data_IF_960779670749
#
_entry.id   IF_960779670749
#
_cell.length_a   1.000
_cell.length_b   1.000
_cell.length_c   1.000
_cell.angle_alpha   90.00
_cell.angle_beta   90.00
_cell.angle_gamma   90.00
#
_symmetry.space_group_name_H-M   'P 1'
#
loop_
_entity.id
_entity.type
_entity.pdbx_description
1 polymer ?
#
# COMPACT_ATOMS: atom_id res chain seq x y z
N UNK A 1 7.55 -0.55 22.43
CA UNK A 1 7.99 0.60 22.95
C UNK A 1 8.97 1.38 22.18
N UNK A 2 9.94 0.68 21.48
CA UNK A 2 10.92 1.64 20.79
C UNK A 2 10.17 1.77 19.09
N UNK A 3 9.57 1.12 18.18
CA UNK A 3 9.13 0.93 17.54
C UNK A 3 8.07 2.55 17.43
N UNK A 4 6.96 2.62 18.49
CA UNK A 4 6.44 3.41 18.38
C UNK A 4 7.10 4.80 18.71
N UNK A 5 8.29 4.93 19.25
CA UNK A 5 9.54 6.05 19.85
C UNK A 5 9.88 6.28 18.25
N UNK A 6 10.44 5.07 17.90
CA UNK A 6 10.69 5.67 16.16
C UNK A 6 9.98 6.53 15.29
N UNK A 7 8.45 5.49 15.18
CA UNK A 7 7.64 6.05 14.48
C UNK A 7 7.38 7.59 14.91
N UNK A 8 7.03 8.00 16.23
CA UNK A 8 6.78 9.45 16.39
C UNK A 8 8.04 10.48 15.97
N UNK A 9 9.06 9.80 16.29
CA UNK A 9 10.55 10.87 16.32
C UNK A 9 10.67 11.16 14.49
N UNK A 10 10.21 10.03 13.98
CA UNK A 10 10.40 10.40 12.42
C UNK A 10 9.15 11.30 11.23
N UNK A 11 7.67 11.12 12.46
CA UNK A 11 6.75 11.68 11.63
C UNK A 11 6.69 12.45 11.08
N UNK A 12 7.25 13.63 11.65
CA UNK A 12 7.72 14.74 10.66
C UNK A 12 7.75 15.15 9.23
N UNK A 13 9.07 13.62 8.90
CA UNK A 13 9.94 13.21 7.95
C UNK A 13 9.25 12.46 7.54
N UNK A 14 8.47 12.09 7.48
CA UNK A 14 7.64 10.55 6.71
C UNK A 14 6.51 11.43 6.10
N UNK A 15 5.56 12.65 7.00
CA UNK A 15 4.27 12.99 6.23
C UNK A 15 4.78 13.94 4.78
N UNK A 16 3.40 13.60 4.24
CA UNK A 16 3.34 14.91 3.09
C UNK A 16 3.75 16.16 3.14
N UNK A 17 4.42 17.00 2.24
CA UNK A 17 5.03 18.39 2.11
C UNK A 17 3.84 18.80 2.02
N UNK A 18 2.75 18.91 1.73
CA UNK A 18 1.51 18.96 1.33
C UNK A 18 0.19 19.25 2.67
N UNK A 19 0.76 20.15 3.90
CA UNK A 19 -0.28 19.85 4.91
C UNK A 19 -1.56 19.60 4.35
N UNK A 20 -2.11 20.28 3.43
CA UNK A 20 -3.69 20.18 3.14
C UNK A 20 -4.47 18.68 2.18
N UNK A 21 -3.06 17.60 2.73
CA UNK A 21 -3.25 16.29 2.59
C UNK A 21 -3.51 15.46 3.48
N UNK A 22 -2.85 16.12 4.53
CA UNK A 22 -2.79 15.84 6.30
C UNK A 22 -4.34 15.24 6.29
N UNK A 23 -5.36 17.11 5.83
CA UNK A 23 -6.89 17.28 6.70
C UNK A 23 -7.48 16.08 6.47
N UNK A 24 -8.69 15.90 7.23
CA UNK A 24 -9.50 14.63 6.62
C UNK A 24 -10.40 15.93 5.64
N UNK A 25 -10.76 14.87 5.07
CA UNK A 25 -11.65 15.02 3.49
C UNK A 25 -12.87 13.97 3.75
N UNK A 26 -13.56 13.75 3.17
CA UNK A 26 -14.72 13.06 2.47
C UNK A 26 -14.70 12.89 1.25
N UNK A 27 -14.21 11.41 0.96
CA UNK A 27 -13.70 10.88 -0.29
C UNK A 27 -14.33 9.62 -0.67
N UNK A 28 -15.70 9.87 -1.39
CA UNK A 28 -15.70 8.17 -2.38
C UNK A 28 -15.07 7.65 -2.89
N UNK A 29 -14.22 6.24 -2.57
CA UNK A 29 -13.39 5.65 -3.41
C UNK A 29 -13.45 4.87 -4.38
N UNK A 30 -15.04 4.28 -4.43
CA UNK A 30 -15.13 3.70 -5.30
C UNK A 30 -16.26 4.25 -6.21
N UNK A 31 -16.23 4.84 -7.29
CA UNK A 31 -17.21 5.90 -8.34
C UNK A 31 -17.06 4.79 -9.48
N UNK A 32 -18.37 4.38 -9.77
CA UNK A 32 -18.84 3.59 -11.02
C UNK A 32 -20.17 4.72 -11.22
N UNK A 33 -20.68 4.25 -13.20
CA UNK A 33 -21.89 5.18 -13.45
C UNK A 33 -23.21 5.09 -12.75
N UNK A 34 -23.66 4.21 -12.04
CA UNK A 34 -24.37 4.05 -11.52
C UNK A 34 -24.78 5.03 -10.22
N UNK A 35 -23.65 5.63 -10.20
CA UNK A 35 -22.90 6.82 -8.60
C UNK A 35 -22.80 8.27 -8.87
N UNK A 36 -22.93 8.41 -10.55
CA UNK A 36 -23.00 9.45 -10.97
C UNK A 36 -24.51 9.89 -11.52
N UNK A 37 -25.26 11.11 -10.97
CA UNK A 37 -26.10 12.01 -10.84
C UNK A 37 -25.79 12.91 -12.20
N UNK A 38 -26.44 13.00 -13.76
CA UNK A 38 -26.04 13.66 -14.78
C UNK A 38 -27.47 14.35 -14.76
N UNK A 39 -27.29 15.77 -15.54
CA UNK A 39 -28.10 16.57 -15.88
C UNK A 39 -29.12 15.52 -17.17
N UNK A 40 -30.53 15.25 -17.02
CA UNK A 40 -31.37 15.00 -17.71
C UNK A 40 -31.47 15.55 -18.93
N UNK A 41 -31.63 16.54 -19.02
CA UNK A 41 -32.01 17.56 -20.04
C UNK A 41 -30.89 17.98 -20.92
N UNK A 42 -30.06 17.50 -21.29
CA UNK A 42 -29.08 17.02 -22.78
C UNK A 42 -27.98 17.50 -22.58
N UNK A 43 -26.72 17.56 -21.47
CA UNK A 43 -25.66 18.35 -21.28
C UNK A 43 -24.49 17.48 -20.98
N UNK A 44 -25.25 16.07 -20.65
CA UNK A 44 -24.30 15.05 -20.26
C UNK A 44 -23.36 15.71 -18.68
N UNK A 45 -23.70 16.51 -17.92
CA UNK A 45 -23.07 17.39 -17.34
C UNK A 45 -23.38 16.66 -15.45
N UNK A 46 -22.57 16.21 -15.33
CA UNK A 46 -22.45 15.58 -13.74
C UNK A 46 -22.76 16.79 -12.65
N UNK A 47 -23.79 16.39 -12.18
CA UNK A 47 -24.50 17.04 -11.29
C UNK A 47 -24.41 17.04 -9.46
N UNK A 48 -23.62 15.31 -9.57
CA UNK A 48 -23.59 14.93 -8.19
C UNK A 48 -23.20 13.44 -8.33
N UNK A 49 -22.88 13.12 -6.96
CA UNK A 49 -22.31 11.76 -6.41
C UNK A 49 -23.45 11.42 -6.01
N UNK A 50 -23.73 10.59 -6.07
CA UNK A 50 -24.71 9.66 -5.63
C UNK A 50 -24.11 8.28 -4.44
N UNK A 51 -24.76 7.78 -3.42
CA UNK A 51 -24.58 6.39 -3.02
C UNK A 51 -23.13 6.63 -2.13
N UNK A 52 -22.96 7.91 -1.02
CA UNK A 52 -21.59 7.92 -0.03
C UNK A 52 -21.97 7.09 1.23
N UNK A 53 -22.29 6.03 0.99
CA UNK A 53 -21.94 4.84 1.77
C UNK A 53 -20.74 4.29 1.91
N UNK A 54 -20.04 4.23 3.24
CA UNK A 54 -19.22 3.77 3.28
C UNK A 54 -17.80 4.54 2.64
N UNK A 55 -17.98 6.30 2.58
CA UNK A 55 -17.06 7.00 2.60
C UNK A 55 -16.61 7.19 4.10
N UNK A 56 -15.52 7.09 3.85
CA UNK A 56 -14.47 7.41 5.10
C UNK A 56 -14.09 9.10 5.30
N UNK A 57 -14.19 9.41 7.06
CA UNK A 57 -13.44 11.12 6.67
C UNK A 57 -12.19 10.84 7.57
N UNK A 58 -11.32 10.39 6.08
CA UNK A 58 -9.55 10.70 6.59
C UNK A 58 -9.05 11.52 5.64
N UNK A 59 -7.54 11.34 6.26
CA UNK A 59 -6.41 12.21 4.99
C UNK A 59 -6.63 11.88 4.07
N UNK A 60 -6.53 12.44 2.77
CA UNK A 60 -6.51 12.27 1.54
C UNK A 60 -5.30 11.43 1.18
N UNK A 61 -4.74 11.26 1.44
CA UNK A 61 -3.19 10.41 1.02
C UNK A 61 -3.65 9.23 1.07
N UNK A 62 -4.71 8.97 2.08
CA UNK A 62 -4.82 7.44 2.40
C UNK A 62 -5.65 6.83 1.98
N UNK A 63 -6.83 7.57 1.76
CA UNK A 63 -8.14 7.05 0.74
C UNK A 63 -8.02 6.79 -0.97
N UNK A 64 -7.04 8.41 -1.08
CA UNK A 64 -7.05 8.23 -2.55
C UNK A 64 -6.98 6.96 -3.27
N UNK A 65 -7.24 6.97 -4.51
CA UNK A 65 -7.02 5.97 -5.87
C UNK A 65 -7.48 6.30 -6.55
N UNK A 66 -6.55 5.66 -7.87
CA UNK A 66 -7.03 5.85 -8.80
C UNK A 66 -8.03 5.25 -9.78
N UNK A 67 -8.91 5.93 -10.43
CA UNK A 67 -10.39 4.33 -10.73
C UNK A 67 -9.95 4.60 -12.35
N UNK A 68 -10.19 3.46 -12.34
CA UNK A 68 -9.87 2.26 -13.53
C UNK A 68 -9.85 3.05 -14.60
N UNK A 69 -11.11 3.81 -14.87
CA UNK A 69 -11.37 4.56 -15.96
C UNK A 69 -9.98 5.56 -16.46
N UNK A 70 -9.69 5.91 -15.59
CA UNK A 70 -8.75 7.06 -15.50
C UNK A 70 -7.18 6.63 -15.91
N UNK A 71 -7.10 5.22 -15.50
CA UNK A 71 -5.98 4.90 -16.03
C UNK A 71 -5.48 4.78 -17.24
N UNK A 72 -6.78 4.85 -18.24
CA UNK A 72 -5.98 4.75 -19.93
C UNK A 72 -6.36 6.29 -20.17
N UNK A 73 -5.83 7.23 -19.86
CA UNK A 73 -5.88 8.78 -20.13
C UNK A 73 -5.12 8.94 -20.14
N UNK A 74 -3.35 8.34 -19.73
CA UNK A 74 -2.14 8.87 -19.38
C UNK A 74 -1.83 10.21 -18.66
N UNK A 75 -0.28 10.69 -18.02
CA UNK A 75 -0.57 11.91 -17.44
C UNK A 75 -0.84 12.96 -17.96
N UNK A 76 -1.67 13.80 -17.23
CA UNK A 76 -2.26 15.20 -17.75
C UNK A 76 -1.31 15.54 -18.47
N UNK A 77 -0.79 15.87 -20.10
CA UNK A 77 -0.19 16.80 -20.48
C UNK A 77 -0.86 17.29 -21.83
N UNK A 78 -2.12 17.82 -21.99
CA UNK A 78 -2.98 18.11 -22.87
C UNK A 78 -3.72 19.28 -22.17
N UNK A 79 -2.95 20.28 -22.22
CA UNK A 79 -3.83 21.73 -21.60
C UNK A 79 -4.81 22.64 -22.85
N UNK A 80 -5.17 21.99 -23.22
CA UNK A 80 -6.25 22.61 -24.42
C UNK A 80 -7.49 22.31 -24.54
N UNK A 81 -7.72 21.21 -23.79
CA UNK A 81 -9.27 21.16 -23.97
C UNK A 81 -10.22 21.58 -22.73
N UNK A 82 -11.34 22.10 -23.03
CA UNK A 82 -12.31 21.92 -22.02
C UNK A 82 -12.22 20.77 -20.68
N UNK A 83 -12.57 21.45 -19.78
CA UNK A 83 -12.34 20.41 -18.26
C UNK A 83 -12.05 18.96 -18.89
N UNK A 84 -10.53 18.17 -18.69
CA UNK A 84 -10.53 16.60 -18.80
C UNK A 84 -11.43 15.68 -18.11
N UNK A 85 -11.08 14.83 -18.66
CA UNK A 85 -12.16 13.92 -17.45
C UNK A 85 -11.24 13.53 -15.98
N UNK A 86 -10.13 13.80 -15.91
CA UNK A 86 -9.18 14.18 -14.72
C UNK A 86 -9.61 15.26 -14.16
N UNK A 87 -9.68 16.77 -14.26
CA UNK A 87 -10.12 17.92 -14.19
C UNK A 87 -11.89 17.48 -13.39
N UNK A 88 -12.89 16.46 -14.12
CA UNK A 88 -13.86 16.60 -13.36
C UNK A 88 -13.99 15.95 -12.68
N UNK A 89 -13.43 14.49 -12.62
CA UNK A 89 -12.85 13.88 -11.66
C UNK A 89 -12.93 14.74 -10.07
N UNK A 90 -11.61 15.50 -10.29
CA UNK A 90 -10.77 15.74 -9.43
C UNK A 90 -12.08 16.46 -8.58
N UNK A 91 -12.52 17.32 -9.01
CA UNK A 91 -13.74 18.39 -8.80
C UNK A 91 -14.65 17.76 -8.61
N UNK A 92 -15.56 16.63 -8.90
CA UNK A 92 -16.47 15.74 -8.46
C UNK A 92 -16.81 14.99 -7.26
N UNK A 93 -15.01 14.05 -6.77
CA UNK A 93 -15.10 13.56 -5.69
C UNK A 93 -14.13 14.18 -4.40
N UNK A 94 -13.83 15.25 -4.66
CA UNK A 94 -13.47 15.81 -3.83
C UNK A 94 -13.45 17.03 -3.78
N UNK A 95 -13.99 17.78 -4.72
CA UNK A 95 -14.26 19.71 -4.79
C UNK A 95 -12.79 20.41 -4.77
N UNK A 96 -11.95 19.94 -5.16
CA UNK A 96 -10.18 19.97 -4.91
C UNK A 96 -10.06 19.83 -6.47
N UNK A 97 -8.86 20.84 -6.91
CA UNK A 97 -8.52 20.46 -8.36
C UNK A 97 -7.46 19.53 -8.41
N UNK A 98 -6.89 18.92 -9.83
CA UNK A 98 -6.48 18.32 -10.29
C UNK A 98 -4.96 17.91 -9.21
N UNK A 99 -4.01 18.73 -9.50
CA UNK A 99 -3.14 18.64 -8.96
C UNK A 99 -3.02 18.46 -7.37
N UNK A 100 -4.16 18.65 -6.85
CA UNK A 100 -4.14 17.97 -5.29
C UNK A 100 -4.10 16.44 -5.38
N UNK A 101 -4.98 16.31 -5.91
CA UNK A 101 -5.28 14.92 -5.94
C UNK A 101 -4.13 14.04 -7.00
N UNK A 102 -3.21 14.47 -7.73
CA UNK A 102 -2.06 14.15 -8.45
C UNK A 102 -0.82 14.13 -6.86
N UNK A 103 -0.84 15.09 -6.28
CA UNK A 103 0.06 14.86 -5.51
C UNK A 103 -0.33 13.94 -4.32
N UNK A 104 -1.40 13.72 -4.28
CA UNK A 104 -1.84 12.37 -2.85
C UNK A 104 -1.60 11.50 -3.85
N UNK A 105 -1.59 11.14 -5.04
CA UNK A 105 -1.63 10.00 -5.59
C UNK A 105 -0.17 9.45 -5.80
N UNK A 106 0.65 10.87 -6.19
CA UNK A 106 2.31 11.08 -6.34
C UNK A 106 2.78 10.41 -4.52
N UNK A 107 2.30 10.85 -3.83
CA UNK A 107 2.56 10.43 -2.36
C UNK A 107 2.24 8.99 -2.14
N UNK A 108 1.81 8.29 -2.44
CA UNK A 108 0.44 6.89 -1.99
C UNK A 108 2.03 6.12 -2.89
N UNK A 109 2.87 6.32 -3.57
CA UNK A 109 3.81 5.68 -4.36
C UNK A 109 5.10 5.66 -3.71
N UNK A 110 5.34 6.71 -2.83
CA UNK A 110 6.53 7.18 -2.09
C UNK A 110 6.69 5.56 -0.75
N UNK A 111 8.47 5.81 -0.19
CA UNK A 111 8.63 4.93 0.86
C UNK A 111 7.74 5.47 2.36
N UNK A 112 7.75 6.33 2.52
CA UNK A 112 7.37 7.46 3.61
C UNK A 112 5.60 6.99 3.62
N UNK A 113 4.93 7.33 2.51
CA UNK A 113 3.49 6.48 2.68
C UNK A 113 3.46 5.03 2.89
N UNK A 114 4.35 3.99 2.71
CA UNK A 114 4.55 2.80 3.03
C UNK A 114 4.57 2.92 4.67
N UNK A 115 5.68 3.80 5.56
CA UNK A 115 6.01 4.03 6.64
C UNK A 115 4.65 4.24 7.31
N UNK A 116 3.90 5.20 6.68
CA UNK A 116 2.92 5.72 7.90
C UNK A 116 1.66 4.83 7.61
N UNK A 117 1.75 3.64 6.36
CA UNK A 117 0.40 2.59 6.68
C UNK A 117 0.89 1.49 7.35
N UNK A 118 2.18 1.62 7.51
CA UNK A 118 2.88 -0.07 8.20
C UNK A 118 2.42 0.44 9.70
N UNK A 119 2.21 1.91 9.96
CA UNK A 119 2.54 2.16 11.68
C UNK A 119 1.58 1.38 12.48
N UNK A 120 0.28 1.46 11.23
CA UNK A 120 -1.31 0.88 12.54
C UNK A 120 -0.63 -0.57 12.63
N UNK A 121 0.42 -1.37 12.03
CA UNK A 121 1.02 -2.65 12.60
C UNK A 121 1.51 -2.56 13.56
N UNK A 122 2.23 -1.47 14.19
CA UNK A 122 3.38 -1.63 14.97
C UNK A 122 2.91 -2.12 16.34
N UNK A 123 1.71 -2.38 16.53
CA UNK A 123 1.06 -2.92 17.63
C UNK A 123 0.71 -4.67 17.57
N UNK A 124 0.63 -4.98 16.48
CA UNK A 124 0.15 -6.70 15.94
C UNK A 124 1.53 -7.52 15.89
N UNK A 125 2.80 -7.30 15.36
CA UNK A 125 3.52 -7.64 15.07
C UNK A 125 5.17 -7.00 16.08
N UNK A 126 4.77 -6.50 17.18
CA UNK A 126 5.53 -5.91 17.91
C UNK A 126 6.46 -4.49 17.39
N UNK A 127 6.00 -4.08 16.14
CA UNK A 127 6.86 -3.24 15.17
C UNK A 127 7.84 -3.52 14.34
N UNK A 128 7.69 -4.85 13.66
CA UNK A 128 9.04 -5.54 13.04
C UNK A 128 9.00 -5.20 11.87
N UNK A 129 7.54 -5.00 11.15
CA UNK A 129 7.83 -4.95 9.87
C UNK A 129 8.02 -3.38 9.73
N UNK A 130 7.54 -2.36 10.87
CA UNK A 130 7.58 -1.01 10.50
C UNK A 130 9.24 -0.88 10.68
N UNK A 131 9.90 -1.42 11.84
CA UNK A 131 11.44 -0.96 12.03
C UNK A 131 11.97 -1.38 10.64
N UNK A 132 11.64 -2.76 10.54
CA UNK A 132 12.24 -3.19 8.89
C UNK A 132 12.63 -2.43 8.18
N UNK A 133 11.27 -1.97 7.38
CA UNK A 133 11.26 -0.78 6.38
C UNK A 133 12.13 0.79 7.14
N UNK A 134 11.59 0.84 7.81
CA UNK A 134 12.27 2.55 8.73
C UNK A 134 13.65 2.66 8.83
N UNK A 135 14.41 0.87 9.30
CA UNK A 135 16.02 1.18 8.96
C UNK A 135 16.44 1.22 7.43
N UNK A 136 15.46 0.49 6.81
CA UNK A 136 16.59 0.32 5.37
C UNK A 136 15.69 2.05 4.60
N UNK A 137 14.92 2.86 4.74
CA UNK A 137 14.65 3.71 4.68
C UNK A 137 15.60 5.01 5.05
N UNK A 138 15.83 4.72 6.54
CA UNK A 138 16.58 5.79 7.04
C UNK A 138 17.86 5.52 6.64
N UNK A 139 18.24 4.51 6.20
CA UNK A 139 20.16 4.18 5.85
C UNK A 139 20.45 4.52 4.39
N UNK A 140 19.48 4.02 3.36
CA UNK A 140 19.37 4.34 2.10
C UNK A 140 19.00 5.57 1.56
N UNK A 141 18.05 6.09 1.97
CA UNK A 141 17.19 7.35 1.59
C UNK A 141 17.26 8.41 2.27
N UNK A 142 17.22 8.11 3.52
CA UNK A 142 17.35 9.89 4.47
C UNK A 142 18.72 9.60 5.45
N UNK A 143 19.92 9.70 5.14
CA UNK A 143 21.06 10.07 5.97
C UNK A 143 20.87 11.11 7.06
N UNK A 144 20.06 12.22 6.41
CA UNK A 144 19.96 13.34 7.21
C UNK A 144 19.32 12.97 8.92
N UNK A 145 18.14 11.87 8.53
CA UNK A 145 17.11 11.15 9.64
C UNK A 145 18.40 10.34 10.45
N UNK A 146 19.29 9.92 9.93
CA UNK A 146 20.29 8.59 10.65
C UNK A 146 21.60 9.62 11.21
N UNK A 147 21.48 11.02 10.88
CA UNK A 147 23.22 11.08 11.78
C UNK A 147 22.28 12.15 12.96
N UNK A 148 20.69 12.61 13.10
CA UNK A 148 19.75 12.86 13.85
C UNK A 148 19.52 11.99 15.12
N UNK A 149 19.55 10.68 14.64
CA UNK A 149 19.34 9.34 15.64
C UNK A 149 20.18 8.77 16.23
N UNK A 150 21.73 8.99 15.65
CA UNK A 150 23.00 8.69 15.80
C UNK A 150 23.47 8.64 17.18
N UNK A 151 22.57 9.48 18.13
CA UNK A 151 23.18 10.08 19.57
C UNK A 151 21.61 9.21 20.92
N UNK A 152 20.68 9.05 19.95
CA UNK A 152 19.73 8.42 20.94
C UNK A 152 19.93 6.61 20.57
N UNK A 153 20.67 5.85 22.19
CA UNK A 153 20.88 4.78 21.97
C UNK A 153 19.63 3.47 21.71
N UNK A 154 18.86 3.93 21.84
CA UNK A 154 17.48 3.38 21.37
C UNK A 154 16.75 3.22 19.92
N UNK A 155 17.17 4.64 19.42
CA UNK A 155 16.81 4.58 18.31
C UNK A 155 17.60 5.06 16.95
N UNK A 156 19.07 4.86 17.44
CA UNK A 156 20.00 4.27 16.35
C UNK A 156 19.90 3.59 15.45
N UNK A 157 19.64 3.93 14.24
CA UNK A 157 19.46 2.30 13.23
C UNK A 157 20.58 1.17 13.22
N UNK A 158 22.09 1.27 13.62
CA UNK A 158 23.39 0.48 14.05
C UNK A 158 22.50 -0.22 15.62
N UNK A 159 22.11 0.55 16.26
CA UNK A 159 21.20 -0.56 17.61
C UNK A 159 20.00 -1.29 17.56
N UNK A 160 18.90 -0.60 16.60
CA UNK A 160 17.64 -1.01 16.39
C UNK A 160 18.20 -2.44 15.46
N UNK A 161 19.29 -2.25 14.29
CA UNK A 161 19.78 -3.49 13.65
C UNK A 161 20.26 -3.80 14.70
N UNK A 162 21.68 -4.42 15.35
CA UNK A 162 21.88 -4.91 16.51
C UNK A 162 20.49 -5.53 17.39
N UNK A 163 19.98 -5.35 17.74
CA UNK A 163 18.57 -5.25 18.90
C UNK A 163 18.04 -6.73 18.22
N UNK A 164 17.52 -6.21 17.11
CA UNK A 164 16.54 -6.90 16.19
C UNK A 164 16.84 -7.82 15.12
N UNK A 165 18.35 -8.29 15.07
CA UNK A 165 18.76 -8.54 13.94
C UNK A 165 18.04 -10.29 13.59
N UNK A 166 17.61 -10.54 14.75
CA UNK A 166 17.14 -12.14 13.87
C UNK A 166 15.87 -11.95 13.96
N UNK A 167 14.71 -11.31 14.33
CA UNK A 167 13.61 -10.82 13.73
C UNK A 167 13.09 -9.91 12.53
N UNK A 168 14.31 -9.00 12.66
CA UNK A 168 14.47 -8.25 11.24
C UNK A 168 15.02 -9.59 9.83
N UNK A 169 15.66 -10.05 10.24
CA UNK A 169 16.23 -11.05 9.17
C UNK A 169 15.34 -12.36 9.03
N UNK A 170 14.29 -12.57 10.11
CA UNK A 170 13.20 -13.72 9.94
C UNK A 170 12.24 -12.93 9.05
N UNK A 171 11.92 -11.61 9.04
CA UNK A 171 11.16 -10.97 8.63
C UNK A 171 11.16 -10.88 7.08
N UNK A 172 12.31 -10.41 6.45
CA UNK A 172 13.21 -10.20 5.43
C UNK A 172 13.11 -11.70 4.76
N UNK A 173 13.16 -12.61 5.32
CA UNK A 173 13.31 -13.98 4.84
C UNK A 173 12.04 -14.24 4.45
N UNK A 174 11.02 -13.94 5.30
CA UNK A 174 9.52 -14.20 4.99
C UNK A 174 8.81 -13.61 3.61
N UNK A 175 8.85 -12.08 3.96
CA UNK A 175 9.09 -11.15 2.43
C UNK A 175 9.26 -11.42 1.26
N UNK A 176 10.73 -11.81 1.44
CA UNK A 176 11.48 -12.78 -0.03
C UNK A 176 11.11 -13.54 -0.03
N UNK A 177 10.44 -14.33 0.45
CA UNK A 177 9.60 -15.66 -0.04
C UNK A 177 8.00 -15.76 -0.63
N UNK A 178 7.57 -14.20 0.06
CA UNK A 178 6.66 -14.02 -0.62
C UNK A 178 6.31 -13.30 -2.07
N UNK A 179 8.01 -12.58 -2.24
CA UNK A 179 7.83 -12.28 -3.11
C UNK A 179 8.14 -13.37 -4.51
N UNK A 180 9.36 -14.11 -3.85
CA UNK A 180 9.25 -15.59 -4.86
C UNK A 180 8.03 -16.21 -5.37
N UNK A 181 7.12 -16.38 -4.21
CA UNK A 181 5.73 -16.80 -4.66
C UNK A 181 5.08 -15.92 -5.50
N UNK A 182 4.66 -14.81 -5.61
CA UNK A 182 4.38 -13.94 -6.44
C UNK A 182 5.31 -13.41 -7.86
N UNK A 183 6.27 -13.88 -7.88
CA UNK A 183 7.35 -14.24 -8.97
C UNK A 183 7.13 -15.36 -9.91
N UNK A 184 6.67 -16.92 -9.09
CA UNK A 184 6.27 -17.47 -10.21
C UNK A 184 4.67 -17.80 -10.61
N UNK A 185 4.12 -16.76 -9.55
CA UNK A 185 2.66 -17.04 -10.21
C UNK A 185 2.22 -15.65 -11.79
N UNK A 186 3.11 -14.96 -11.51
CA UNK A 186 3.51 -13.77 -12.72
C UNK A 186 1.91 -12.96 -12.60
N UNK A 187 1.47 -13.28 -14.17
CA UNK A 187 0.59 -12.70 -14.75
C UNK A 187 -0.78 -13.26 -14.46
N UNK A 188 -0.69 -14.57 -13.44
CA UNK A 188 -2.13 -14.96 -12.82
C UNK A 188 -2.36 -14.43 -11.98
N UNK A 189 -1.78 -13.41 -10.76
CA UNK A 189 -2.48 -12.85 -10.02
C UNK A 189 -2.33 -11.45 -10.27
N UNK A 190 -3.21 -10.67 -9.62
CA UNK A 190 -3.13 -9.24 -9.72
C UNK A 190 -2.28 -8.54 -8.41
N UNK A 191 -2.20 -7.08 -8.99
CA UNK A 191 -1.30 -6.72 -7.80
C UNK A 191 -1.63 -6.56 -6.08
N UNK A 192 -3.12 -6.33 -6.10
CA UNK A 192 -3.73 -6.99 -4.98
C UNK A 192 -4.09 -8.80 -4.42
N UNK A 193 -3.43 -9.49 -4.82
CA UNK A 193 -3.51 -11.08 -4.50
C UNK A 193 -4.59 -11.74 -5.10
N UNK A 194 -5.32 -11.06 -6.49
CA UNK A 194 -6.92 -11.60 -6.90
C UNK A 194 -6.70 -12.63 -8.28
N UNK A 195 -7.24 -13.45 -8.10
CA UNK A 195 -6.96 -14.01 -9.35
C UNK A 195 -7.98 -14.50 -10.14
N UNK A 196 -8.10 -14.67 -11.57
CA UNK A 196 -9.46 -14.29 -12.07
C UNK A 196 -9.89 -15.56 -12.40
N UNK A 197 -11.32 -15.58 -12.66
CA UNK A 197 -11.51 -16.83 -12.44
C UNK A 197 -11.14 -18.09 -13.35
N UNK A 198 -11.21 -18.03 -14.84
CA UNK A 198 -10.54 -18.51 -15.83
C UNK A 198 -8.90 -18.99 -15.19
N UNK A 199 -8.10 -18.16 -14.84
CA UNK A 199 -6.98 -18.42 -14.24
C UNK A 199 -6.63 -19.24 -12.92
N UNK A 200 -7.86 -19.28 -12.43
CA UNK A 200 -7.99 -20.09 -10.85
C UNK A 200 -7.49 -21.32 -10.62
N UNK A 201 -7.46 -22.45 -11.39
CA UNK A 201 -7.09 -23.70 -11.19
C UNK A 201 -5.52 -23.33 -12.03
N UNK A 202 -4.90 -22.81 -12.79
CA UNK A 202 -3.84 -22.63 -12.98
C UNK A 202 -2.93 -22.14 -12.24
N UNK A 203 -3.57 -21.13 -11.80
CA UNK A 203 -2.63 -20.67 -10.55
C UNK A 203 -2.90 -21.59 -9.08
N UNK A 204 -3.91 -22.43 -8.67
CA UNK A 204 -3.70 -23.26 -7.90
C UNK A 204 -2.17 -24.25 -7.99
N UNK A 205 -2.44 -25.07 -9.18
CA UNK A 205 -0.97 -25.49 -9.69
C UNK A 205 0.24 -24.84 -9.67
N UNK A 206 0.10 -23.98 -9.59
CA UNK A 206 1.45 -22.90 -9.22
C UNK A 206 1.70 -23.20 -8.04
N UNK A 207 1.17 -22.86 -6.93
CA UNK A 207 0.96 -22.70 -5.82
C UNK A 207 1.45 -23.92 -4.96
N UNK A 208 0.31 -25.11 -5.82
CA UNK A 208 0.75 -26.15 -4.90
C UNK A 208 2.39 -27.11 -5.67
N UNK A 209 2.81 -26.58 -6.88
CA UNK A 209 4.58 -27.06 -7.34
C UNK A 209 5.28 -25.97 -6.19
N UNK A 210 4.49 -24.79 -6.32
CA UNK A 210 5.72 -23.90 -5.16
C UNK A 210 5.61 -24.20 -3.73
N UNK A 211 4.74 -24.63 -3.28
CA UNK A 211 4.67 -25.47 -2.17
C UNK A 211 5.89 -26.40 -2.07
N UNK A 212 5.78 -27.34 -2.71
CA UNK A 212 6.44 -28.40 -2.47
C UNK A 212 7.81 -27.98 -2.74
N UNK A 213 8.38 -26.75 -3.49
CA UNK A 213 9.62 -26.42 -3.68
C UNK A 213 10.39 -25.93 -2.38
N UNK A 214 8.98 -24.88 -1.97
CA UNK A 214 9.42 -23.96 -0.28
C UNK A 214 9.35 -25.55 0.72
N UNK A 215 8.88 -26.56 0.52
CA UNK A 215 8.87 -27.37 1.59
C UNK A 215 10.54 -28.37 1.73
N UNK A 216 10.68 -28.03 0.24
CA UNK A 216 12.05 -29.59 0.34
C UNK A 216 13.31 -28.21 0.88
N UNK A 217 13.09 -26.89 0.76
CA UNK A 217 14.11 -26.38 1.08
C UNK A 217 14.61 -25.26 2.55
N UNK A 218 13.09 -25.92 3.23
CA UNK A 218 12.90 -25.02 4.08
C UNK A 218 13.02 -26.28 5.41
N UNK A 219 14.30 -26.52 6.28
CA UNK A 219 14.45 -27.62 7.57
C UNK A 219 13.08 -27.36 8.45
N UNK A 220 11.89 -28.21 8.11
CA UNK A 220 10.54 -28.48 9.35
C UNK A 220 11.09 -29.65 9.84
N UNK A 221 10.16 -29.60 11.21
CA UNK A 221 9.70 -31.12 11.62
C UNK A 221 8.86 -31.28 11.07
N UNK A 222 8.76 -32.84 11.15
CA UNK A 222 7.67 -33.44 10.31
C UNK A 222 6.12 -32.94 11.19
N UNK A 223 6.20 -32.68 12.26
CA UNK A 223 5.09 -32.31 13.26
C UNK A 223 4.31 -30.97 12.31
N UNK A 224 5.49 -30.07 12.22
CA UNK A 224 4.93 -28.68 11.40
C UNK A 224 4.64 -28.61 9.92
N UNK A 225 5.29 -29.76 9.15
CA UNK A 225 4.84 -30.20 7.93
C UNK A 225 3.46 -30.79 7.86
N UNK A 226 2.94 -31.64 8.57
CA UNK A 226 1.91 -32.01 8.76
C UNK A 226 0.37 -31.33 9.00
N UNK A 227 0.81 -29.85 9.98
CA UNK A 227 0.07 -29.14 10.47
C UNK A 227 -0.27 -27.97 9.24
N UNK A 228 1.30 -27.47 8.53
CA UNK A 228 0.97 -26.89 7.41
C UNK A 228 -0.18 -27.16 6.29
N UNK A 229 0.06 -29.13 5.89
CA UNK A 229 -0.32 -29.65 5.11
C UNK A 229 -1.56 -29.69 5.17
N UNK A 230 -2.23 -29.88 6.37
CA UNK A 230 -3.76 -29.57 7.20
C UNK A 230 -4.54 -28.18 7.02
N UNK A 231 -3.30 -26.99 7.37
CA UNK A 231 -3.64 -26.42 7.11
C UNK A 231 -3.74 -25.34 5.68
N UNK A 232 -3.56 -26.40 4.50
CA UNK A 232 -3.43 -25.56 3.01
C UNK A 232 -5.03 -25.82 2.48
N UNK A 233 -5.09 -24.49 2.23
CA UNK A 233 -6.83 -24.16 2.41
C UNK A 233 -7.05 -24.53 0.40
N UNK A 234 -5.96 -24.76 -0.66
CA UNK A 234 -6.05 -25.46 -1.54
C UNK A 234 -6.43 -27.07 -1.69
N UNK A 235 -5.99 -27.95 -0.82
CA UNK A 235 -6.42 -29.30 -1.06
C UNK A 235 -7.68 -29.67 -1.22
N UNK A 236 -8.65 -29.63 -2.12
CA UNK A 236 -9.72 -30.11 -2.17
C UNK A 236 -10.43 -28.40 -2.77
#
# INVERSE_FOLDING_TARGET
MTAAKLYHTILPYITPENNELLKPALWKRNITADTIYVDPDSSYRIKGILDWRYAEVVPVYRQVNQPPFLSKYGDAASSSAPDTLHDIYARVVSGRPMNYVMQALRFKKTTEYWLLESAHDILKDNGISFLTRAIEYIQNERPDIAEMLEDDPELSTTNLLKNFEQQIAFHQRKENLIQKVRAELGDLVAEDWTVRPEDYNTAKMVLASTKDRLCKHTPTDQAAMREWEALWPFDD
#
